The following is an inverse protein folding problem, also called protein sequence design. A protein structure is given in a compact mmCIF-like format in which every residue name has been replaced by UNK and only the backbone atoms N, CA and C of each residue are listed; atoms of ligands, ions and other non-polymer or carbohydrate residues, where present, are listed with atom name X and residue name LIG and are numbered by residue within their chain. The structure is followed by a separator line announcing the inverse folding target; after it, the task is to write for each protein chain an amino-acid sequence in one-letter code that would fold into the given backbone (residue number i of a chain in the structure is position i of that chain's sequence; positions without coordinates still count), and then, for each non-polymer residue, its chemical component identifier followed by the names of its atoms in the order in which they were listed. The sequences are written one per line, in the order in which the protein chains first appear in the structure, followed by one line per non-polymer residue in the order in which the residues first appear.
data_IF_595030886500
#
_entry.id   IF_595030886500
#
_cell.length_a   1.000
_cell.length_b   1.000
_cell.length_c   1.000
_cell.angle_alpha   90.00
_cell.angle_beta   90.00
_cell.angle_gamma   90.00
#
_symmetry.space_group_name_H-M   'P 1'
#
loop_
_entity.id
_entity.type
_entity.pdbx_description
1 polymer ?
#
# COMPACT_ATOMS: atom_id res chain seq x y z
N UNK A 1 -33.01 -8.03 -60.37
CA UNK A 1 -32.46 -8.20 -58.94
C UNK A 1 -31.02 -8.22 -58.24
N UNK A 2 -30.03 -7.55 -58.97
CA UNK A 2 -29.06 -7.70 -58.07
C UNK A 2 -28.34 -6.25 -57.39
N UNK A 3 -29.75 -5.08 -57.40
CA UNK A 3 -29.14 -3.72 -56.63
C UNK A 3 -29.61 -4.16 -55.03
N UNK A 4 -30.56 -5.20 -54.70
CA UNK A 4 -30.81 -6.16 -53.27
C UNK A 4 -29.71 -6.30 -52.39
N UNK A 5 -29.18 -6.88 -53.19
CA UNK A 5 -27.45 -7.66 -52.37
C UNK A 5 -26.68 -6.64 -52.01
N UNK A 6 -26.40 -5.55 -52.76
CA UNK A 6 -25.09 -4.82 -52.10
C UNK A 6 -25.68 -4.12 -51.09
N UNK A 7 -26.99 -3.57 -50.95
CA UNK A 7 -27.63 -3.01 -49.60
C UNK A 7 -27.43 -3.86 -48.31
N UNK A 8 -27.72 -5.36 -48.26
CA UNK A 8 -27.92 -6.18 -47.05
C UNK A 8 -26.32 -6.21 -46.80
N UNK A 9 -25.01 -6.62 -47.95
CA UNK A 9 -23.40 -6.43 -47.75
C UNK A 9 -23.21 -5.17 -47.19
N UNK A 10 -23.77 -4.35 -47.53
CA UNK A 10 -23.16 -2.67 -46.74
C UNK A 10 -23.69 -2.47 -45.05
N UNK A 11 -25.22 -3.01 -45.29
CA UNK A 11 -25.67 -3.13 -43.67
C UNK A 11 -25.28 -3.85 -42.90
N UNK A 12 -25.15 -5.45 -43.52
CA UNK A 12 -23.97 -6.85 -42.60
C UNK A 12 -22.60 -6.25 -42.28
N UNK A 13 -21.73 -5.49 -42.79
CA UNK A 13 -20.42 -4.91 -42.75
C UNK A 13 -20.48 -4.07 -41.58
N UNK A 14 -21.47 -2.90 -41.79
CA UNK A 14 -21.53 -1.52 -40.99
C UNK A 14 -22.05 -2.32 -39.53
N UNK A 15 -23.32 -3.26 -39.79
CA UNK A 15 -23.32 -3.67 -38.49
C UNK A 15 -22.24 -4.48 -37.30
N UNK A 16 -21.61 -5.05 -38.32
CA UNK A 16 -20.12 -6.24 -38.25
C UNK A 16 -19.32 -5.10 -37.91
N UNK A 17 -19.04 -3.62 -38.16
CA UNK A 17 -18.01 -2.73 -37.87
C UNK A 17 -18.44 -2.21 -36.39
N UNK A 18 -19.82 -1.77 -36.11
CA UNK A 18 -20.13 -1.41 -34.92
C UNK A 18 -19.99 -2.23 -33.98
N UNK A 19 -19.87 -3.64 -34.14
CA UNK A 19 -19.94 -4.86 -33.12
C UNK A 19 -18.78 -4.57 -32.80
N UNK A 20 -17.49 -4.36 -33.84
CA UNK A 20 -16.24 -4.76 -33.59
C UNK A 20 -15.53 -3.51 -32.48
N UNK A 21 -16.33 -2.46 -33.10
CA UNK A 21 -16.31 -0.74 -31.78
C UNK A 21 -16.23 -1.12 -30.86
N UNK A 22 -17.79 -1.72 -30.74
CA UNK A 22 -17.83 -1.89 -29.03
C UNK A 22 -17.79 -2.67 -28.71
N UNK A 23 -16.90 -4.02 -28.84
CA UNK A 23 -15.98 -4.97 -28.27
C UNK A 23 -15.01 -4.12 -26.82
N UNK A 24 -14.45 -3.11 -27.51
CA UNK A 24 -13.33 -2.69 -26.79
C UNK A 24 -14.01 -1.60 -25.84
N UNK A 25 -15.39 -1.50 -25.45
CA UNK A 25 -15.91 -1.05 -24.52
C UNK A 25 -15.65 -1.46 -23.42
N UNK A 26 -14.80 -2.14 -23.02
CA UNK A 26 -14.61 -2.93 -21.53
C UNK A 26 -14.24 -1.18 -20.89
N UNK A 27 -13.77 -0.57 -21.51
CA UNK A 27 -13.67 1.09 -20.78
C UNK A 27 -14.97 1.40 -19.99
N UNK A 28 -15.87 0.39 -19.37
CA UNK A 28 -16.55 1.79 -18.39
C UNK A 28 -15.44 2.21 -17.35
N UNK A 29 -15.61 3.40 -17.94
CA UNK A 29 -15.18 4.52 -17.08
C UNK A 29 -17.18 5.10 -16.92
N UNK A 30 -17.30 4.11 -15.36
CA UNK A 30 -18.46 4.52 -15.17
C UNK A 30 -18.43 5.82 -14.23
N UNK A 31 -18.35 6.87 -15.39
CA UNK A 31 -18.28 8.08 -14.81
C UNK A 31 -19.71 8.37 -13.85
N UNK A 32 -19.58 8.53 -12.20
CA UNK A 32 -20.70 9.23 -12.01
C UNK A 32 -21.32 10.56 -12.14
N UNK A 33 -22.52 10.42 -12.07
CA UNK A 33 -23.42 11.78 -12.24
C UNK A 33 -22.57 12.95 -12.15
N UNK A 34 -21.76 12.81 -11.14
CA UNK A 34 -20.49 14.37 -10.91
C UNK A 34 -19.41 14.49 -11.82
N UNK A 35 -19.01 13.23 -12.41
CA UNK A 35 -18.06 13.17 -13.47
C UNK A 35 -17.05 12.70 -12.40
N UNK A 36 -16.78 12.14 -11.21
CA UNK A 36 -16.02 11.68 -10.38
C UNK A 36 -15.11 10.27 -10.89
N UNK A 37 -13.92 9.92 -10.81
CA UNK A 37 -13.35 9.13 -11.06
C UNK A 37 -13.58 8.15 -10.24
N UNK A 38 -13.46 6.26 -10.55
CA UNK A 38 -13.61 5.60 -9.72
C UNK A 38 -12.50 4.35 -9.85
N UNK A 39 -12.23 3.81 -8.65
CA UNK A 39 -11.03 2.80 -8.39
C UNK A 39 -11.86 1.73 -9.25
N UNK A 40 -11.56 0.86 -9.96
CA UNK A 40 -11.62 -0.57 -10.35
C UNK A 40 -11.20 -1.79 -9.12
N UNK A 41 -10.30 -1.08 -8.31
CA UNK A 41 -10.42 -2.48 -7.07
C UNK A 41 -10.13 -1.41 -5.53
N UNK A 42 -10.46 -1.32 -4.52
CA UNK A 42 -10.50 -1.25 -3.38
C UNK A 42 -9.47 -1.39 -2.42
N UNK A 43 -8.38 -0.35 -2.11
CA UNK A 43 -7.85 -0.83 -0.76
C UNK A 43 -7.67 -1.94 0.17
N UNK A 44 -7.12 -2.89 0.21
CA UNK A 44 -7.63 -4.10 1.48
C UNK A 44 -6.35 -4.11 2.06
N UNK A 45 -6.06 -4.60 3.21
CA UNK A 45 -4.99 -4.39 4.34
C UNK A 45 -5.42 -5.85 5.15
N UNK A 46 -3.88 -6.44 5.66
CA UNK A 46 -4.86 -7.87 6.53
C UNK A 46 -3.86 -7.82 7.49
N UNK A 47 -4.23 -7.22 8.26
CA UNK A 47 -3.35 -7.69 9.74
C UNK A 47 -3.51 -8.93 11.08
N UNK A 48 -2.58 -9.66 11.21
CA UNK A 48 -2.55 -10.14 12.12
C UNK A 48 -1.97 -10.01 13.34
N UNK A 49 -2.37 -10.38 14.68
CA UNK A 49 -2.16 -9.93 15.96
C UNK A 49 -2.17 -11.00 17.12
N UNK A 50 -1.22 -11.60 18.17
CA UNK A 50 -0.88 -12.31 18.77
C UNK A 50 -1.93 -12.10 19.71
N UNK A 51 -2.50 -13.16 20.03
CA UNK A 51 -3.70 -12.71 20.69
C UNK A 51 -3.79 -12.30 22.46
N UNK A 52 -2.36 -12.72 22.98
CA UNK A 52 -1.83 -12.88 24.58
C UNK A 52 -1.76 -11.31 24.39
N UNK A 53 -1.08 -10.82 23.72
CA UNK A 53 -0.58 -9.29 24.06
C UNK A 53 -1.34 -8.37 22.78
N UNK A 54 -1.89 -8.46 22.04
CA UNK A 54 -2.38 -7.22 20.92
C UNK A 54 -1.40 -7.09 20.42
N UNK A 55 -1.54 -5.66 20.02
CA UNK A 55 -0.21 -4.59 19.19
C UNK A 55 -0.55 -3.56 19.19
N UNK A 56 -0.08 -2.57 18.60
CA UNK A 56 -0.37 -1.79 18.24
C UNK A 56 0.30 -1.53 16.45
N UNK A 57 0.00 -0.26 15.69
CA UNK A 57 0.29 -0.40 13.90
C UNK A 57 -0.14 0.80 13.74
N UNK A 58 0.21 1.13 12.62
CA UNK A 58 0.11 2.89 12.14
C UNK A 58 0.11 2.25 10.60
N UNK A 59 -0.75 2.51 9.66
CA UNK A 59 -1.30 2.47 8.77
C UNK A 59 -0.85 3.92 7.30
N UNK A 60 -0.14 4.01 6.96
CA UNK A 60 0.04 5.34 5.68
C UNK A 60 -1.48 4.93 4.98
N UNK A 61 -2.31 5.99 4.63
CA UNK A 61 -3.04 6.04 4.21
C UNK A 61 -3.21 6.21 2.91
N UNK A 62 -2.40 7.64 2.63
CA UNK A 62 -1.62 8.13 1.64
C UNK A 62 -1.39 7.53 0.71
N UNK A 63 -0.44 6.44 0.59
CA UNK A 63 0.36 5.35 0.11
C UNK A 63 -0.73 4.30 -0.67
N UNK A 64 -2.00 4.08 0.22
CA UNK A 64 -3.10 3.53 -0.45
C UNK A 64 -3.85 3.79 -1.54
N UNK A 65 -4.10 5.60 -1.81
CA UNK A 65 -4.64 6.33 -2.38
C UNK A 65 -3.81 6.34 -3.74
N UNK A 66 -4.40 7.01 -4.81
CA UNK A 66 -4.25 7.26 -6.16
C UNK A 66 -3.33 8.62 -5.68
N UNK A 67 -2.33 8.57 -6.24
CA UNK A 67 -0.82 9.90 -6.70
C UNK A 67 -1.74 11.39 -6.91
N UNK A 68 -2.58 10.88 -7.54
CA UNK A 68 -3.41 12.39 -8.19
C UNK A 68 -4.85 11.93 -7.12
N UNK A 69 -5.32 11.78 -6.14
CA UNK A 69 -6.37 11.75 -5.20
C UNK A 69 -6.02 13.33 -4.37
N UNK A 70 -7.27 14.43 -4.61
CA UNK A 70 -7.40 15.40 -4.47
C UNK A 70 -8.61 14.76 -3.06
N UNK A 71 -7.58 14.74 -2.05
CA UNK A 71 -8.35 13.96 -0.42
C UNK A 71 -8.78 15.81 0.63
N UNK A 72 -10.07 15.62 0.25
CA UNK A 72 -10.99 16.43 1.38
C UNK A 72 -10.72 15.96 2.87
N UNK A 73 -11.32 14.88 3.37
CA UNK A 73 -11.58 14.68 4.56
C UNK A 73 -11.69 13.01 4.82
N UNK A 74 -11.35 11.85 5.69
CA UNK A 74 -11.50 10.91 6.24
C UNK A 74 -13.09 10.69 7.34
N UNK A 75 -13.63 9.50 6.74
CA UNK A 75 -14.81 8.91 7.60
C UNK A 75 -14.10 7.49 8.37
N UNK A 76 -14.18 7.51 9.44
CA UNK A 76 -13.67 6.29 10.10
C UNK A 76 -14.95 6.03 10.75
N UNK A 77 -15.01 4.13 10.49
CA UNK A 77 -15.88 3.50 10.90
C UNK A 77 -15.27 2.07 11.53
N UNK A 78 -15.30 1.18 12.47
CA UNK A 78 -15.04 -0.14 12.51
C UNK A 78 -15.81 -0.94 13.62
N UNK A 79 -16.21 -2.48 12.89
CA UNK A 79 -16.87 -3.46 13.39
C UNK A 79 -16.22 -4.85 13.40
N UNK A 80 -16.58 -5.47 14.45
CA UNK A 80 -16.24 -6.92 15.31
C UNK A 80 -15.93 -7.13 16.46
N UNK A 81 -15.61 -7.91 16.47
CA UNK A 81 -15.13 -8.70 17.44
C UNK A 81 -14.16 -8.24 18.69
N UNK A 82 -12.86 -7.65 17.91
CA UNK A 82 -11.40 -7.36 18.11
C UNK A 82 -11.75 -5.82 19.12
N UNK A 83 -11.53 -6.08 20.38
CA UNK A 83 -11.41 -4.39 20.81
C UNK A 83 -10.10 -3.90 20.83
N UNK A 84 -10.60 -2.54 20.80
CA UNK A 84 -9.42 -1.48 21.02
C UNK A 84 -8.98 -0.68 22.08
N UNK A 85 -7.82 -0.30 22.46
CA UNK A 85 -7.11 0.07 23.80
C UNK A 85 -7.76 1.64 24.13
N UNK A 86 -7.84 2.04 22.25
CA UNK A 86 -8.22 3.64 22.33
C UNK A 86 -9.22 3.28 20.90
N UNK A 87 -10.10 4.29 20.89
CA UNK A 87 -10.39 4.61 19.15
C UNK A 87 -9.76 4.06 18.41
N UNK A 88 -9.90 4.20 17.39
CA UNK A 88 -9.02 4.11 15.71
C UNK A 88 -8.96 5.56 15.33
N UNK A 89 -8.40 5.85 15.17
CA UNK A 89 -7.76 7.89 14.67
C UNK A 89 -7.03 8.08 13.83
N UNK A 90 -7.21 8.72 12.99
CA UNK A 90 -6.90 8.97 11.84
C UNK A 90 -5.65 10.78 12.07
N UNK A 91 -4.22 10.53 11.90
CA UNK A 91 -3.86 11.69 12.09
C UNK A 91 -2.86 12.08 11.20
N UNK A 92 -2.60 12.67 10.68
CA UNK A 92 -1.34 12.79 9.38
C UNK A 92 -1.33 11.91 8.45
N UNK A 93 -3.03 11.90 8.24
CA UNK A 93 -3.01 10.48 6.70
C UNK A 93 -2.74 9.26 7.43
N UNK A 94 -2.43 9.03 8.43
CA UNK A 94 -1.74 7.70 9.02
C UNK A 94 -3.36 7.17 9.92
N UNK A 95 -3.62 5.57 9.30
CA UNK A 95 -4.59 5.29 10.83
C UNK A 95 -3.75 4.66 11.57
N UNK A 96 -4.32 5.17 13.08
CA UNK A 96 -3.73 4.95 14.65
C UNK A 96 -3.97 4.14 15.00
N UNK A 97 -3.98 2.49 15.75
CA UNK A 97 -4.77 1.95 16.50
C UNK A 97 -4.28 1.08 17.73
N UNK A 98 -4.55 0.76 18.67
CA UNK A 98 -4.31 -0.58 19.26
C UNK A 98 -4.97 -1.48 19.55
N UNK A 99 -5.38 -2.45 19.20
CA UNK A 99 -5.27 -3.70 19.56
C UNK A 99 -5.28 -4.35 21.01
N UNK A 100 -6.37 -4.56 21.99
CA UNK A 100 -5.74 -4.78 22.97
C UNK A 100 -5.75 -7.10 22.73
N UNK A 101 -5.32 -7.17 23.89
CA UNK A 101 -5.59 -8.68 23.91
C UNK A 101 -6.83 -9.30 24.35
N UNK A 102 -7.11 -10.44 23.60
CA UNK A 102 -8.43 -11.61 23.57
C UNK A 102 -8.39 -12.83 23.10
N UNK A 103 -9.90 -13.04 23.35
CA UNK A 103 -10.11 -14.79 22.55
C UNK A 103 -8.89 -15.20 21.16
N UNK A 104 -8.54 -16.54 21.33
CA UNK A 104 -8.40 -16.53 19.95
C UNK A 104 -9.00 -16.69 18.95
N UNK A 105 -8.79 -15.83 17.55
CA UNK A 105 -9.78 -16.26 16.46
C UNK A 105 -10.92 -15.08 16.12
N UNK A 106 -10.61 -13.99 17.05
CA UNK A 106 -11.64 -12.51 17.26
C UNK A 106 -10.81 -11.82 15.48
N UNK A 107 -12.04 -11.44 15.01
CA UNK A 107 -11.46 -10.82 13.65
C UNK A 107 -12.90 -9.64 13.98
N UNK A 108 -11.49 -8.54 13.78
CA UNK A 108 -12.45 -6.88 13.58
C UNK A 108 -12.01 -7.00 12.09
N UNK A 109 -12.75 -5.17 11.55
CA UNK A 109 -12.68 -4.47 10.25
C UNK A 109 -12.71 -3.37 10.76
N UNK A 110 -11.80 -2.44 10.17
CA UNK A 110 -11.58 -0.70 10.01
C UNK A 110 -11.97 -0.47 8.83
N UNK A 111 -13.10 -0.07 8.52
CA UNK A 111 -12.80 0.85 7.30
C UNK A 111 -12.93 2.16 7.23
N UNK A 112 -11.88 3.00 6.62
CA UNK A 112 -11.46 4.11 6.16
C UNK A 112 -12.07 4.96 4.95
N UNK A 113 -13.07 5.49 4.94
CA UNK A 113 -13.52 5.88 3.84
C UNK A 113 -13.03 7.63 3.41
N UNK A 114 -12.09 7.59 2.54
CA UNK A 114 -11.69 8.40 2.07
C UNK A 114 -12.11 9.24 0.77
N UNK A 115 -12.54 10.59 1.52
CA UNK A 115 -13.34 11.19 0.78
C UNK A 115 -12.86 12.34 0.12
N UNK A 116 -13.09 12.56 -1.29
CA UNK A 116 -12.02 13.37 -2.54
C UNK A 116 -13.03 13.83 -3.29
N UNK A 117 -12.61 15.07 -3.61
CA UNK A 117 -13.52 16.02 -4.92
C UNK A 117 -13.17 14.96 -6.57
N UNK A 118 -12.21 14.76 -6.63
CA UNK A 118 -12.08 14.26 -7.86
C UNK A 118 -12.44 12.55 -7.93
N UNK A 119 -12.47 12.12 -6.89
CA UNK A 119 -12.95 10.49 -7.04
C UNK A 119 -14.08 10.24 -5.86
N UNK A 120 -14.53 9.10 -6.23
CA UNK A 120 -15.77 8.97 -5.71
C UNK A 120 -14.75 8.21 -4.19
N UNK A 121 -16.13 8.55 -3.03
CA UNK A 121 -15.81 7.79 -1.91
C UNK A 121 -14.66 6.73 -1.81
N UNK A 122 -13.66 6.33 -1.35
CA UNK A 122 -12.90 5.32 -1.82
C UNK A 122 -12.87 4.77 -0.10
N UNK A 123 -13.56 3.17 -0.17
CA UNK A 123 -13.34 2.81 1.71
C UNK A 123 -12.22 1.68 1.36
N UNK A 124 -11.22 2.13 2.21
CA UNK A 124 -10.32 1.44 2.48
C UNK A 124 -10.33 0.64 3.90
N UNK A 125 -10.12 -0.83 3.56
CA UNK A 125 -10.48 -1.68 4.77
C UNK A 125 -9.06 -2.39 4.84
N UNK A 126 -9.16 -2.47 5.94
CA UNK A 126 -8.18 -2.71 7.30
C UNK A 126 -8.75 -3.93 8.23
N UNK A 127 -8.31 -5.63 7.76
CA UNK A 127 -8.98 -7.20 8.24
C UNK A 127 -7.99 -7.03 9.49
N UNK A 128 -8.58 -7.36 10.72
CA UNK A 128 -7.91 -7.58 12.06
C UNK A 128 -8.05 -8.51 12.30
N UNK A 129 -6.99 -9.82 12.49
CA UNK A 129 -7.38 -11.32 12.76
C UNK A 129 -6.16 -11.87 14.37
N UNK A 130 -7.00 -11.53 15.69
CA UNK A 130 -6.27 -12.35 16.79
C UNK A 130 -5.72 -13.74 16.00
N UNK A 131 -4.20 -13.94 16.31
CA UNK A 131 -3.83 -15.52 16.12
C UNK A 131 -3.28 -16.07 17.36
N UNK A 132 -2.74 -17.10 17.38
CA UNK A 132 -1.82 -17.72 17.97
C UNK A 132 -0.17 -17.86 17.51
N UNK A 133 0.18 -17.28 16.05
CA UNK A 133 1.10 -17.24 15.58
C UNK A 133 1.75 -15.72 15.86
N UNK A 134 2.74 -15.48 16.31
CA UNK A 134 3.11 -14.16 16.42
C UNK A 134 4.01 -13.62 15.63
N UNK A 135 3.25 -12.70 14.99
CA UNK A 135 4.49 -11.64 14.16
C UNK A 135 5.74 -11.60 15.04
N UNK A 136 6.51 -12.14 13.62
CA UNK A 136 8.03 -11.57 14.02
C UNK A 136 8.59 -10.74 12.80
N UNK A 137 8.30 -9.79 13.48
CA UNK A 137 9.34 -8.59 13.15
C UNK A 137 10.35 -8.85 12.61
N UNK A 138 11.21 -8.52 11.25
CA UNK A 138 12.16 -9.06 10.63
C UNK A 138 12.94 -7.44 11.46
N UNK A 139 14.10 -8.50 12.26
CA UNK A 139 15.17 -7.55 12.94
C UNK A 139 15.92 -7.16 11.79
N UNK A 140 16.71 -6.19 11.99
CA UNK A 140 17.15 -5.67 10.28
C UNK A 140 18.91 -6.14 11.48
N UNK A 141 19.06 -7.22 11.35
CA UNK A 141 20.94 -7.94 11.77
C UNK A 141 21.75 -6.93 10.98
N UNK A 142 22.36 -5.86 11.50
CA UNK A 142 23.83 -5.35 11.14
C UNK A 142 24.90 -6.07 11.46
N UNK A 143 24.99 -6.94 10.82
CA UNK A 143 26.28 -8.01 10.79
C UNK A 143 27.82 -6.54 10.98
N UNK A 144 28.20 -6.13 12.53
CA UNK A 144 29.11 -4.82 12.67
C UNK A 144 30.77 -6.12 11.87
N UNK A 145 30.47 -6.84 12.00
CA UNK A 145 32.46 -7.78 11.54
C UNK A 145 32.97 -6.97 10.08
N UNK A 146 31.88 -6.35 9.43
CA UNK A 146 32.98 -5.39 8.34
C UNK A 146 33.83 -3.91 8.92
N UNK A 147 32.58 -3.92 9.88
CA UNK A 147 33.72 -2.45 10.52
C UNK A 147 34.82 -2.78 11.52
N UNK A 148 35.21 -3.66 11.96
CA UNK A 148 36.24 -4.19 12.52
C UNK A 148 37.35 -4.50 12.08
N UNK A 149 37.27 -4.78 10.17
CA UNK A 149 38.22 -4.92 9.88
C UNK A 149 38.84 -4.00 8.89
N UNK A 150 37.76 -2.95 8.65
CA UNK A 150 37.91 -1.52 8.28
C UNK A 150 39.16 -0.51 9.16
N UNK A 151 38.96 -0.57 10.28
CA UNK A 151 39.83 -0.61 11.53
C UNK A 151 41.10 -0.78 11.82
N UNK A 152 41.65 -2.23 11.18
CA UNK A 152 42.61 -2.65 10.66
C UNK A 152 43.52 -2.36 9.79
N UNK A 153 42.58 -1.65 8.76
CA UNK A 153 43.09 -1.51 7.60
C UNK A 153 43.71 0.10 8.00
N UNK A 154 42.81 1.03 8.71
CA UNK A 154 43.35 2.35 8.52
C UNK A 154 44.53 2.70 9.74
N UNK A 155 44.71 1.70 10.42
CA UNK A 155 46.14 1.39 11.62
C UNK A 155 47.63 1.18 10.75
N UNK A 156 47.09 -0.01 9.58
CA UNK A 156 48.44 -0.36 8.57
C UNK A 156 48.38 0.92 7.98
N UNK A 157 47.56 2.11 7.14
CA UNK A 157 48.09 2.99 6.22
C UNK A 157 48.61 3.57 7.20
N UNK A 158 48.19 3.92 8.78
CA UNK A 158 49.08 5.11 9.28
C UNK A 158 50.67 4.84 9.78
N UNK A 159 50.80 3.31 9.78
CA UNK A 159 51.82 3.05 10.31
C UNK A 159 52.76 3.20 9.03
N UNK A 160 52.77 2.75 8.47
CA UNK A 160 53.13 3.03 6.95
C UNK A 160 53.73 4.40 6.53
N UNK A 161 52.80 5.23 7.02
CA UNK A 161 52.99 6.82 6.38
C UNK A 161 53.82 7.74 7.36
N UNK A 162 54.01 6.79 8.56
CA UNK A 162 55.37 7.73 9.60
C UNK A 162 55.99 6.91 9.56
N UNK A 163 56.24 5.39 8.48
CA UNK A 163 58.04 5.37 8.58
C UNK A 163 58.54 5.99 7.17
N UNK A 164 57.73 6.20 6.14
CA UNK A 164 58.16 6.70 5.35
C UNK A 164 58.34 8.67 5.53
N UNK A 165 57.36 9.12 6.05
CA UNK A 165 58.01 10.53 7.04
C UNK A 165 59.69 10.10 7.81
N UNK A 166 60.02 9.01 8.96
CA UNK A 166 61.14 9.45 9.37
C UNK A 166 62.49 9.39 8.43
N UNK A 167 62.44 8.99 7.04
CA UNK A 167 63.81 8.50 6.92
C UNK A 167 64.12 9.73 5.51
N UNK A 168 62.62 10.64 5.67
CA UNK A 168 62.97 11.96 5.01
C UNK A 168 63.84 12.93 5.66
N UNK A 169 64.04 12.95 6.93
CA UNK A 169 64.64 13.80 7.91
C UNK A 169 65.94 13.44 8.45
N UNK A 170 66.45 12.31 8.12
CA UNK A 170 67.86 12.28 9.03
C UNK A 170 68.78 12.05 7.56
N UNK A 171 69.18 13.42 7.32
CA UNK A 171 70.82 13.92 6.84
C UNK A 171 71.65 13.65 7.97
#
# INVERSE_FOLDING_TARGET
MKKNWEKIFRSLVLVGVIAFLLKDTSFLTYATSDGKKTLDKFPSVTQTYFYATGGADTINLMALLPEDCELTSYALSYVGDVTFHSAPTVIDDKLLYTVDAGPKDMTGTITVTAIADNYVDIPITVNLKLSDKKQVEQGYYIDTAWIANLSRIFIILGILGLVVCRKRYMK
#
